data_IF_355014514539
#
_entry.id   IF_355014514539
#
_cell.length_a   1.000
_cell.length_b   1.000
_cell.length_c   1.000
_cell.angle_alpha   90.00
_cell.angle_beta   90.00
_cell.angle_gamma   90.00
#
_symmetry.space_group_name_H-M   'P 1'
#
loop_
_entity.id
_entity.type
_entity.pdbx_description
1 polymer ?
#
# COMPACT_ATOMS: atom_id res chain seq x y z
N UNK A 1 -13.95 6.50 -9.66
CA UNK A 1 -12.84 5.00 -10.94
C UNK A 1 -13.48 3.55 -10.78
N UNK A 2 -13.75 3.19 -12.10
CA UNK A 2 -14.94 1.89 -11.85
C UNK A 2 -14.04 0.84 -11.02
N UNK A 3 -14.89 -0.21 -10.54
CA UNK A 3 -14.47 -1.54 -10.22
C UNK A 3 -13.69 -2.14 -11.22
N UNK A 4 -12.02 -2.82 -10.97
CA UNK A 4 -11.38 -3.35 -11.80
C UNK A 4 -11.21 -5.17 -11.19
N UNK A 5 -10.43 -5.44 -12.28
CA UNK A 5 -9.66 -6.73 -11.51
C UNK A 5 -9.31 -6.98 -10.96
N UNK A 6 -8.21 -5.79 -10.99
CA UNK A 6 -6.46 -5.92 -10.34
C UNK A 6 -6.84 -4.83 -9.20
N UNK A 7 -7.53 -3.76 -9.66
CA UNK A 7 -8.50 -2.70 -8.75
C UNK A 7 -6.41 -1.41 -8.40
N UNK A 8 -5.53 -1.80 -9.25
CA UNK A 8 -4.62 -0.55 -9.08
C UNK A 8 -4.74 0.02 -10.24
N UNK A 9 -4.68 1.44 -9.62
CA UNK A 9 -4.84 2.67 -10.45
C UNK A 9 -3.41 3.83 -10.32
N UNK A 10 -3.01 4.10 -11.99
CA UNK A 10 -1.97 5.15 -11.42
C UNK A 10 -2.33 6.68 -11.98
N UNK A 11 -2.42 7.38 -11.47
CA UNK A 11 -2.48 8.75 -11.51
C UNK A 11 -1.04 9.54 -11.08
N UNK A 12 -1.41 10.86 -12.03
CA UNK A 12 -0.53 11.91 -12.21
C UNK A 12 -0.59 13.28 -12.80
N UNK A 13 -0.33 13.72 -12.12
CA UNK A 13 -0.61 15.59 -12.54
C UNK A 13 -2.11 15.59 -12.58
N UNK A 14 -3.14 15.28 -11.69
CA UNK A 14 -4.55 15.58 -11.57
C UNK A 14 -5.45 14.32 -12.46
N UNK A 15 -4.76 13.43 -13.36
CA UNK A 15 -4.90 12.61 -14.87
C UNK A 15 -4.74 11.17 -14.09
N UNK A 16 -5.50 10.35 -14.59
CA UNK A 16 -5.53 8.94 -14.64
C UNK A 16 -4.72 8.40 -16.09
N UNK A 17 -3.37 8.10 -15.62
CA UNK A 17 -2.36 7.95 -16.66
C UNK A 17 -2.35 6.29 -17.16
N UNK A 18 -2.85 5.38 -16.04
CA UNK A 18 -3.20 3.89 -16.28
C UNK A 18 -4.14 3.43 -15.45
N UNK A 19 -5.30 2.96 -16.12
CA UNK A 19 -6.05 1.61 -15.15
C UNK A 19 -5.88 1.00 -14.96
N UNK A 20 -6.57 -0.24 -14.10
CA UNK A 20 -6.32 -1.95 -13.82
C UNK A 20 -4.54 -2.44 -14.02
N UNK A 21 -3.46 -1.18 -13.50
CA UNK A 21 -2.45 -1.40 -13.81
C UNK A 21 -1.46 -2.94 -13.27
N UNK A 22 -0.77 -3.42 -14.50
CA UNK A 22 0.13 -4.18 -14.03
C UNK A 22 1.09 -4.45 -13.31
N UNK A 23 1.93 -4.76 -12.24
CA UNK A 23 3.33 -4.13 -12.41
C UNK A 23 4.40 -3.75 -13.44
N UNK A 24 4.21 -4.54 -14.07
CA UNK A 24 5.26 -3.51 -15.28
C UNK A 24 4.85 -2.68 -15.76
N UNK A 25 3.62 -1.92 -16.00
CA UNK A 25 2.65 -0.59 -15.77
C UNK A 25 3.27 0.35 -14.56
N UNK A 26 3.32 0.13 -13.50
CA UNK A 26 3.97 0.78 -12.27
C UNK A 26 5.17 0.74 -12.64
N UNK A 27 6.45 -0.27 -12.85
CA UNK A 27 7.75 -0.24 -12.89
C UNK A 27 7.71 0.95 -14.09
N UNK A 28 7.45 0.91 -15.25
CA UNK A 28 7.70 2.01 -16.28
C UNK A 28 7.11 3.28 -15.76
N UNK A 29 5.85 3.47 -14.91
CA UNK A 29 5.62 4.69 -14.48
C UNK A 29 6.80 5.24 -13.52
N UNK A 30 7.44 4.25 -12.98
CA UNK A 30 8.03 4.93 -12.00
C UNK A 30 9.62 4.99 -12.55
N UNK A 31 9.82 4.63 -13.87
CA UNK A 31 10.59 5.18 -15.12
C UNK A 31 10.32 6.70 -15.29
N UNK A 32 9.24 6.65 -15.37
CA UNK A 32 8.13 8.16 -16.17
C UNK A 32 8.85 9.30 -14.90
N UNK A 33 8.48 8.57 -14.05
CA UNK A 33 8.30 9.68 -12.63
C UNK A 33 8.81 9.40 -11.16
N UNK A 34 9.86 10.52 -11.16
CA UNK A 34 10.73 10.14 -9.98
C UNK A 34 10.29 10.14 -8.80
N UNK A 35 9.28 10.45 -8.80
CA UNK A 35 8.27 10.98 -7.34
C UNK A 35 6.92 10.33 -7.23
N UNK A 36 6.57 9.36 -6.26
CA UNK A 36 5.64 8.85 -6.62
C UNK A 36 5.29 8.29 -4.80
N UNK A 37 4.45 7.88 -4.72
CA UNK A 37 3.16 7.39 -3.36
C UNK A 37 2.67 6.39 -3.40
N UNK A 38 2.53 5.05 -2.87
CA UNK A 38 1.49 4.23 -2.66
C UNK A 38 0.52 4.52 -2.07
N UNK A 39 -0.60 4.60 -2.12
CA UNK A 39 -1.79 5.09 -1.55
C UNK A 39 -2.75 3.54 -1.82
N UNK A 40 -2.62 2.68 -0.07
CA UNK A 40 -3.15 1.45 -0.17
C UNK A 40 -4.31 1.88 1.11
N UNK A 41 -5.66 0.93 0.76
CA UNK A 41 -5.99 0.10 2.09
C UNK A 41 -5.76 -0.91 2.61
N UNK A 42 -6.33 -1.13 3.93
CA UNK A 42 -5.76 -2.73 4.76
C UNK A 42 -7.12 -3.52 4.19
N UNK A 43 -6.81 -4.67 4.19
CA UNK A 43 -7.63 -5.69 3.80
C UNK A 43 -8.24 -6.01 5.51
N UNK A 44 -9.92 -5.63 5.40
CA UNK A 44 -10.51 -5.71 6.58
C UNK A 44 -10.80 -7.13 7.06
N UNK A 45 -10.79 -7.38 8.58
CA UNK A 45 -10.39 -8.60 9.18
C UNK A 45 -9.00 -9.34 9.78
N UNK A 46 -8.37 -9.14 8.39
CA UNK A 46 -7.05 -10.15 8.29
C UNK A 46 -5.82 -8.97 9.15
N UNK A 47 -6.29 -7.41 7.82
CA UNK A 47 -5.07 -6.59 8.62
C UNK A 47 -3.89 -6.67 7.70
N UNK A 48 -3.99 -7.09 6.38
CA UNK A 48 -2.94 -7.12 5.38
C UNK A 48 -3.12 -5.79 4.87
N UNK A 49 -1.66 -5.16 4.63
CA UNK A 49 -1.58 -4.17 3.93
C UNK A 49 -0.47 -4.37 2.55
N UNK A 50 0.07 -5.43 2.42
CA UNK A 50 0.74 -6.03 1.47
C UNK A 50 0.89 -7.87 1.27
N UNK A 51 0.36 -8.22 0.63
CA UNK A 51 0.19 -10.06 0.39
C UNK A 51 0.34 -10.29 -1.01
N UNK A 52 1.06 -11.57 -0.32
CA UNK A 52 1.58 -12.54 -2.16
C UNK A 52 0.61 -12.56 -3.05
N UNK A 53 -0.56 -12.39 -2.75
CA UNK A 53 -2.00 -13.07 -3.97
C UNK A 53 -1.66 -11.82 -4.86
N UNK A 54 -1.68 -10.23 -4.77
CA UNK A 54 -1.79 -8.81 -5.09
C UNK A 54 -0.47 -8.34 -5.58
N UNK A 55 0.55 -8.92 -6.57
CA UNK A 55 1.95 -8.43 -6.89
C UNK A 55 2.03 -7.46 -7.94
N UNK A 56 1.01 -6.47 -8.35
CA UNK A 56 0.94 -5.44 -8.82
C UNK A 56 1.71 -4.51 -8.56
N UNK A 57 2.01 -4.24 -6.55
CA UNK A 57 2.26 -3.42 -5.78
C UNK A 57 3.82 -4.56 -5.48
N UNK A 58 4.68 -5.17 -6.31
CA UNK A 58 5.57 -5.47 -5.82
C UNK A 58 6.70 -5.34 -4.99
N UNK A 59 7.49 -6.46 -4.90
CA UNK A 59 8.61 -5.53 -3.59
C UNK A 59 9.45 -4.89 -4.51
N UNK A 60 9.62 -4.96 -6.29
CA UNK A 60 10.41 -4.13 -7.03
C UNK A 60 9.77 -2.85 -6.99
N UNK A 61 8.56 -2.72 -7.23
CA UNK A 61 7.39 -1.24 -6.75
C UNK A 61 7.29 -0.67 -5.89
N UNK A 62 7.57 -1.26 -4.42
CA UNK A 62 8.01 -1.06 -2.96
C UNK A 62 8.93 -0.21 -2.63
N UNK A 63 10.29 -1.11 -3.03
CA UNK A 63 11.89 -0.46 -3.48
C UNK A 63 11.65 0.45 -3.53
N UNK A 64 11.37 0.70 -5.11
CA UNK A 64 11.33 1.90 -5.98
C UNK A 64 10.60 3.63 -5.26
N UNK A 65 9.74 2.62 -4.89
CA UNK A 65 8.93 4.26 -4.23
C UNK A 65 9.24 4.76 -2.75
N UNK A 66 10.09 3.25 -2.02
CA UNK A 66 10.05 3.99 -0.67
C UNK A 66 9.50 3.47 0.28
N UNK A 67 9.49 3.15 1.19
CA UNK A 67 8.55 2.65 2.55
C UNK A 67 8.02 4.25 3.15
N UNK A 68 8.62 5.01 3.41
CA UNK A 68 8.15 6.60 3.57
C UNK A 68 7.16 6.88 2.71
N UNK A 69 6.82 6.70 1.21
CA UNK A 69 6.08 6.73 0.39
C UNK A 69 4.82 5.96 0.48
N UNK A 70 4.71 4.92 1.53
CA UNK A 70 3.37 4.11 1.41
C UNK A 70 2.48 4.64 2.45
N UNK A 71 1.52 5.27 2.11
CA UNK A 71 -0.03 5.86 3.09
C UNK A 71 -0.66 5.11 2.68
N UNK A 72 -0.83 4.17 4.11
CA UNK A 72 -2.02 3.04 4.58
C UNK A 72 -3.14 4.11 5.00
N UNK A 73 -4.41 3.77 4.61
CA UNK A 73 -5.52 4.36 4.89
C UNK A 73 -6.55 3.44 5.04
N UNK A 74 -7.57 3.68 6.27
CA UNK A 74 -8.15 2.62 6.84
C UNK A 74 -9.09 3.44 7.39
N UNK A 75 -10.90 3.07 7.62
CA UNK A 75 -11.59 3.73 9.14
C UNK A 75 -10.41 3.30 10.30
N UNK A 76 -11.27 4.55 11.18
CA UNK A 76 -10.85 3.75 12.56
C UNK A 76 -11.61 2.22 12.71
N UNK A 77 -12.87 1.83 12.53
CA UNK A 77 -13.40 0.96 12.65
C UNK A 77 -12.89 -0.29 11.82
N UNK A 78 -12.40 -0.66 11.02
CA UNK A 78 -11.40 -1.37 10.37
C UNK A 78 -10.19 -1.33 11.16
N UNK A 79 -9.37 -0.51 11.78
CA UNK A 79 -8.54 -0.46 12.56
C UNK A 79 -8.86 -1.37 14.12
N UNK A 80 -10.11 -0.72 14.85
CA UNK A 80 -10.15 -1.29 15.96
C UNK A 80 -10.37 -2.70 15.84
N UNK A 81 -11.45 -2.92 14.45
CA UNK A 81 -11.32 -4.83 14.51
C UNK A 81 -10.35 -5.67 14.46
N UNK A 82 -9.22 -5.26 14.33
CA UNK A 82 -7.62 -6.09 14.66
C UNK A 82 -7.90 -6.47 16.31
N UNK A 83 -8.37 -5.85 16.68
CA UNK A 83 -8.31 -5.90 18.57
C UNK A 83 -7.09 -5.97 18.53
N UNK A 84 -6.49 -5.26 18.54
CA UNK A 84 -4.74 -4.74 18.91
C UNK A 84 -4.02 -5.46 18.13
N UNK A 85 -4.54 -6.78 17.33
CA UNK A 85 -3.24 -7.50 16.25
C UNK A 85 -2.59 -6.21 15.62
N UNK A 86 -1.39 -6.60 15.07
CA UNK A 86 -0.79 -5.45 14.02
C UNK A 86 -1.56 -5.69 12.64
N UNK A 87 -0.88 -4.55 11.85
CA UNK A 87 -1.00 -5.00 10.34
C UNK A 87 -0.10 -5.95 10.18
N UNK A 88 -0.21 -6.57 8.92
CA UNK A 88 0.43 -7.94 7.89
C UNK A 88 1.23 -7.23 7.24
N UNK A 89 2.15 -7.44 6.93
CA UNK A 89 2.66 -7.20 5.40
C UNK A 89 3.46 -9.12 5.11
N UNK A 90 3.21 -9.30 3.77
CA UNK A 90 3.93 -10.60 3.27
C UNK A 90 4.09 -10.59 2.21
N UNK A 91 5.32 -9.36 1.41
CA UNK A 91 5.48 -9.48 0.10
C UNK A 91 5.98 -10.38 -0.84
N UNK A 92 6.57 -11.49 -0.19
CA UNK A 92 6.81 -12.60 -0.53
C UNK A 92 8.74 -12.74 -0.64
N UNK A 93 9.06 -11.19 0.13
CA UNK A 93 10.39 -11.14 0.35
C UNK A 93 10.83 -10.86 1.48
N UNK A 94 11.61 -11.71 2.58
CA UNK A 94 11.67 -11.22 3.67
C UNK A 94 12.34 -10.10 4.25
N UNK A 95 13.74 -9.92 3.26
CA UNK A 95 14.18 -8.99 4.06
C UNK A 95 13.07 -7.42 3.76
N UNK A 96 12.41 -7.34 2.78
CA UNK A 96 11.64 -6.15 2.58
C UNK A 96 10.04 -5.97 3.51
N UNK A 97 10.28 -7.24 3.81
CA UNK A 97 9.01 -7.20 4.94
C UNK A 97 9.71 -6.94 6.32
N UNK A 98 10.50 -7.16 6.75
CA UNK A 98 11.40 -6.49 8.09
C UNK A 98 11.45 -5.23 7.16
N UNK A 99 12.44 -4.91 6.17
CA UNK A 99 12.05 -2.79 6.13
C UNK A 99 10.84 -2.30 6.57
N UNK A 100 9.36 -2.84 5.92
CA UNK A 100 8.31 -2.51 6.40
C UNK A 100 7.64 -2.54 7.36
N UNK A 101 8.11 -3.38 8.56
CA UNK A 101 8.33 -3.29 9.65
C UNK A 101 8.47 -2.21 10.43
N UNK A 102 7.62 -2.44 12.34
CA UNK A 102 7.77 -1.63 12.54
C UNK A 102 6.26 -0.43 13.21
N UNK A 103 6.38 0.69 13.35
CA UNK A 103 5.35 1.65 13.46
C UNK A 103 5.18 2.80 12.23
N UNK A 104 3.53 2.97 11.19
CA UNK A 104 3.49 3.42 10.77
C UNK A 104 2.27 4.52 10.90
N UNK A 105 2.21 5.45 10.23
CA UNK A 105 0.94 6.26 10.40
C UNK A 105 -0.09 6.11 9.37
N UNK A 106 -1.50 5.21 9.90
CA UNK A 106 -2.27 5.14 9.47
C UNK A 106 -3.43 6.98 9.04
N UNK A 107 -3.83 6.81 8.19
CA UNK A 107 -4.40 7.85 7.86
C UNK A 107 -5.84 7.38 7.85
N UNK A 108 -6.79 8.17 8.85
CA UNK A 108 -7.74 7.68 9.59
C UNK A 108 -9.28 8.28 9.19
N UNK A 109 -9.12 9.59 9.19
CA UNK A 109 -10.38 10.50 8.26
C UNK A 109 -9.06 11.97 7.75
N UNK A 110 -10.15 12.63 7.47
CA UNK A 110 -9.56 13.78 7.24
C UNK A 110 -8.84 14.59 8.13
N UNK A 111 -7.88 14.87 7.86
CA UNK A 111 -6.38 15.51 8.64
C UNK A 111 -6.07 14.55 10.06
N UNK A 112 -6.77 13.18 9.93
CA UNK A 112 -6.89 12.62 11.22
C UNK A 112 -5.94 11.36 10.58
N UNK A 113 -4.74 11.10 11.67
CA UNK A 113 -3.69 9.93 11.18
C UNK A 113 -3.60 9.03 13.28
N UNK A 114 -3.61 7.64 12.82
CA UNK A 114 -3.54 6.87 14.07
C UNK A 114 -2.00 5.97 13.90
N UNK A 115 -1.15 6.01 15.06
CA UNK A 115 0.23 5.27 14.43
C UNK A 115 -0.47 3.68 15.26
N UNK A 116 0.30 3.01 14.02
CA UNK A 116 0.13 1.67 13.68
C UNK A 116 1.08 0.56 13.83
N UNK A 117 1.34 -0.42 14.04
CA UNK A 117 2.23 -1.73 14.26
C UNK A 117 2.24 -2.40 13.17
N UNK A 118 3.09 -2.40 12.46
CA UNK A 118 3.24 -3.47 11.05
C UNK A 118 3.96 -4.56 11.73
N UNK A 119 3.95 -5.88 11.47
CA UNK A 119 4.39 -7.30 11.86
C UNK A 119 4.05 -7.67 10.25
N UNK A 120 5.58 -8.92 10.55
CA UNK A 120 5.85 -9.87 9.64
C UNK A 120 5.34 -10.87 10.01
#
# INVERSE_FOLDING_TARGET
>A
LPKTLLGVDVVAEGALVAADATEGDLLRALERYARARIVVTVIGGQGHVFGRGNQQISPAVIRRVGREHVVVVATQTKLLSLDGRPLLVDTGDAELDAELSGYIKVVTGLGEKMVYKIGV
#
